data_IF_158238444364
#
_entry.id   IF_158238444364
#
_cell.length_a   1.000
_cell.length_b   1.000
_cell.length_c   1.000
_cell.angle_alpha   90.00
_cell.angle_beta   90.00
_cell.angle_gamma   90.00
#
_symmetry.space_group_name_H-M   'P 1'
#
loop_
_entity.id
_entity.type
_entity.pdbx_description
1 polymer ?
#
# COMPACT_ATOMS: atom_id res chain seq x y z
N UNK A 1 6.84 3.42 -0.12
CA UNK A 1 5.75 3.91 0.86
C UNK A 1 6.57 5.05 1.34
N UNK A 2 7.93 4.92 1.62
CA UNK A 2 8.81 6.17 2.13
C UNK A 2 9.60 7.78 1.25
N UNK A 3 9.21 7.26 0.04
CA UNK A 3 10.03 7.59 -1.40
C UNK A 3 8.85 8.41 -1.80
N UNK A 4 7.68 8.19 -1.40
CA UNK A 4 6.41 8.96 -1.90
C UNK A 4 6.64 10.48 -1.49
N UNK A 5 6.74 12.03 -2.51
CA UNK A 5 6.53 12.88 -2.28
C UNK A 5 5.42 13.72 -3.17
N UNK A 6 5.03 14.72 -2.25
CA UNK A 6 3.40 15.76 -2.85
C UNK A 6 4.05 16.66 -3.79
N UNK A 7 3.30 17.45 -4.39
CA UNK A 7 3.49 18.43 -5.30
C UNK A 7 4.73 19.65 -4.84
N UNK A 8 5.07 19.71 -3.35
CA UNK A 8 6.29 20.32 -3.01
C UNK A 8 7.42 20.14 -2.25
N UNK A 9 7.06 18.52 -2.75
CA UNK A 9 8.35 17.66 -2.30
C UNK A 9 8.60 17.63 -0.53
N UNK A 10 7.36 17.03 0.12
CA UNK A 10 7.35 16.68 1.43
C UNK A 10 7.02 15.32 1.40
N UNK A 11 7.47 14.54 2.53
CA UNK A 11 6.87 13.28 2.46
C UNK A 11 5.46 12.77 2.70
N UNK A 12 4.94 12.36 1.69
CA UNK A 12 3.43 11.83 1.70
C UNK A 12 2.92 11.34 2.84
N UNK A 13 4.30 9.83 3.50
CA UNK A 13 4.07 9.33 4.48
C UNK A 13 4.74 9.24 5.57
N UNK A 14 4.93 9.56 7.01
CA UNK A 14 5.41 9.70 8.21
C UNK A 14 6.23 8.34 8.33
N UNK A 15 7.68 8.56 8.65
CA UNK A 15 8.17 6.88 8.86
C UNK A 15 7.79 6.47 10.16
N UNK A 16 7.61 7.07 11.31
CA UNK A 16 6.81 6.09 12.51
C UNK A 16 5.78 6.03 12.17
N UNK A 17 5.00 6.51 11.06
CA UNK A 17 3.36 5.79 10.96
C UNK A 17 3.21 4.79 9.40
N UNK A 18 4.24 4.72 8.84
CA UNK A 18 3.82 3.76 7.76
C UNK A 18 4.18 2.27 8.29
N UNK A 19 2.82 1.22 8.09
CA UNK A 19 3.00 -0.39 8.35
C UNK A 19 2.98 -0.87 6.90
N UNK A 20 3.33 -2.04 6.63
CA UNK A 20 3.28 -2.68 5.55
C UNK A 20 3.15 -4.31 6.16
N UNK A 21 2.05 -4.89 5.92
CA UNK A 21 1.76 -5.95 6.51
C UNK A 21 1.33 -7.03 5.37
N UNK A 22 1.80 -8.15 5.41
CA UNK A 22 1.42 -9.16 4.51
C UNK A 22 0.77 -10.51 4.88
N UNK A 23 -0.42 -11.28 4.32
CA UNK A 23 -1.07 -12.03 5.39
C UNK A 23 -1.36 -13.25 4.05
N UNK A 24 -0.90 -14.27 4.36
CA UNK A 24 -0.93 -16.01 3.11
C UNK A 24 -2.48 -15.90 3.65
N UNK A 25 -3.26 -16.16 2.41
CA UNK A 25 -4.37 -17.06 2.74
C UNK A 25 -4.15 -18.43 2.57
N UNK A 26 -4.28 -19.19 3.65
CA UNK A 26 -4.18 -20.55 3.97
C UNK A 26 -5.10 -21.52 3.21
N UNK A 27 -6.11 -20.89 2.83
CA UNK A 27 -7.32 -21.35 1.52
C UNK A 27 -7.57 -20.68 1.06
N UNK A 28 -7.38 -20.76 -0.54
CA UNK A 28 -8.07 -19.71 -1.74
C UNK A 28 -8.67 -20.80 -2.57
N UNK A 29 -9.66 -20.12 -3.58
CA UNK A 29 -9.97 -20.34 -4.54
C UNK A 29 -9.92 -18.87 -5.73
N UNK A 30 -9.41 -19.50 -6.89
CA UNK A 30 -9.03 -18.34 -7.35
C UNK A 30 -9.75 -18.64 -9.25
N UNK A 31 -10.04 -17.87 -9.67
CA UNK A 31 -11.09 -17.59 -11.15
C UNK A 31 -12.11 -18.95 -11.29
N UNK A 32 -11.98 -19.67 -11.97
CA UNK A 32 -12.60 -21.18 -12.67
C UNK A 32 -12.43 -22.07 -11.60
N UNK A 33 -10.65 -22.16 -10.97
CA UNK A 33 -10.22 -23.13 -10.33
C UNK A 33 -9.36 -24.55 -10.92
N UNK A 34 -9.70 -24.35 -12.64
CA UNK A 34 -9.30 -25.26 -12.91
C UNK A 34 -7.13 -25.32 -13.37
N UNK A 35 -6.74 -24.36 -12.74
CA UNK A 35 -5.38 -23.97 -12.95
C UNK A 35 -4.32 -23.61 -11.64
N UNK A 36 -3.17 -23.38 -11.42
CA UNK A 36 -2.74 -22.76 -10.88
C UNK A 36 -2.52 -21.68 -10.73
N UNK A 37 -3.78 -20.85 -10.04
CA UNK A 37 -3.55 -19.28 -10.16
C UNK A 37 -3.19 -18.82 -8.84
N UNK A 38 -2.63 -17.69 -8.57
CA UNK A 38 -2.13 -16.98 -7.46
C UNK A 38 -3.16 -15.50 -7.38
N UNK A 39 -3.21 -15.34 -6.96
CA UNK A 39 -3.52 -13.78 -6.51
C UNK A 39 -3.38 -13.01 -5.53
N UNK A 40 -3.17 -11.58 -5.71
CA UNK A 40 -2.53 -10.64 -4.28
C UNK A 40 -3.40 -9.87 -4.78
N UNK A 41 -3.82 -9.09 -3.39
CA UNK A 41 -4.87 -7.88 -3.21
C UNK A 41 -3.70 -7.03 -2.49
N UNK A 42 -3.52 -5.64 -3.04
CA UNK A 42 -2.71 -4.36 -2.30
C UNK A 42 -3.52 -3.61 -1.94
N UNK A 43 -4.02 -3.28 -0.83
CA UNK A 43 -4.63 -2.26 -0.37
C UNK A 43 -3.90 -1.00 0.68
N UNK A 44 -3.71 0.02 -0.08
CA UNK A 44 -2.87 1.16 0.91
C UNK A 44 -3.93 2.25 1.61
N UNK A 45 -4.60 1.99 2.51
CA UNK A 45 -5.52 2.56 3.90
C UNK A 45 -4.60 4.31 3.85
N UNK A 46 -4.90 5.13 3.53
CA UNK A 46 -4.27 6.80 4.16
C UNK A 46 -5.44 7.77 5.14
N UNK A 47 -4.82 8.39 5.48
CA UNK A 47 -5.49 9.04 6.08
C UNK A 47 -5.85 10.29 5.24
N UNK A 48 -7.33 11.28 5.53
CA UNK A 48 -7.45 12.10 4.60
C UNK A 48 -6.58 13.02 3.94
N UNK A 49 -6.92 13.99 2.79
CA UNK A 49 -6.89 15.14 2.45
C UNK A 49 -5.61 15.54 1.67
N UNK A 50 -5.29 14.60 0.93
CA UNK A 50 -4.56 14.85 -0.09
C UNK A 50 -4.89 14.81 -1.77
N UNK A 51 -4.16 15.09 -2.27
CA UNK A 51 -5.23 15.14 -3.58
C UNK A 51 -4.68 14.28 -4.58
N UNK A 52 -5.85 14.46 -5.43
CA UNK A 52 -6.20 13.62 -6.42
C UNK A 52 -4.74 13.10 -7.37
N UNK A 53 -4.02 14.22 -7.64
CA UNK A 53 -2.75 13.65 -8.02
C UNK A 53 -1.99 13.24 -7.13
N UNK A 54 -1.40 13.24 -6.15
CA UNK A 54 -1.00 12.36 -5.09
C UNK A 54 -1.03 11.08 -5.21
N UNK A 55 -2.73 10.99 -4.85
CA UNK A 55 -3.53 9.84 -4.57
C UNK A 55 -3.15 8.73 -6.14
N UNK A 56 -3.18 9.30 -7.05
CA UNK A 56 -2.43 8.89 -8.74
C UNK A 56 -1.29 8.34 -8.48
N UNK A 57 -0.18 9.51 -8.37
CA UNK A 57 1.22 9.27 -8.17
C UNK A 57 1.54 8.06 -7.20
N UNK A 58 1.18 8.14 -6.06
CA UNK A 58 1.17 6.93 -5.26
C UNK A 58 0.97 5.80 -5.65
N UNK A 59 -0.03 5.39 -6.20
CA UNK A 59 -1.18 4.48 -6.94
C UNK A 59 0.25 3.99 -8.38
N UNK A 60 0.52 4.78 -8.81
CA UNK A 60 1.36 4.37 -10.09
C UNK A 60 3.07 4.23 -9.46
N UNK A 61 3.17 4.80 -8.33
CA UNK A 61 4.60 3.93 -8.02
C UNK A 61 4.42 2.53 -7.08
N UNK A 62 3.76 2.83 -6.51
CA UNK A 62 3.50 1.59 -5.78
C UNK A 62 3.18 0.34 -6.76
N UNK A 63 2.26 0.42 -7.60
CA UNK A 63 1.91 -0.40 -9.18
C UNK A 63 3.47 -1.03 -9.86
N UNK A 64 4.47 0.20 -9.82
CA UNK A 64 5.45 -0.17 -10.09
C UNK A 64 6.33 -0.85 -9.36
N UNK A 65 6.44 -0.82 -8.19
CA UNK A 65 7.52 -1.47 -7.01
C UNK A 65 6.44 -3.19 -7.25
N UNK A 66 5.06 -3.13 -7.56
CA UNK A 66 4.58 -4.53 -7.64
C UNK A 66 4.88 -4.94 -8.46
N UNK A 67 5.40 -4.61 -9.65
CA UNK A 67 5.55 -4.94 -10.94
C UNK A 67 6.95 -5.50 -10.90
N UNK A 68 7.71 -4.67 -10.72
CA UNK A 68 9.46 -4.82 -10.21
C UNK A 68 9.80 -5.85 -9.57
N UNK A 69 9.03 -6.55 -8.73
CA UNK A 69 9.05 -7.53 -7.33
C UNK A 69 8.32 -8.76 -7.87
N UNK A 70 7.12 -8.70 -8.59
CA UNK A 70 6.28 -9.67 -9.38
C UNK A 70 6.27 -10.27 -10.47
N UNK A 71 6.93 -9.23 -12.30
CA UNK A 71 6.65 -9.20 -13.22
C UNK A 71 6.85 -10.89 -13.03
N UNK A 72 8.82 -11.35 -13.22
CA UNK A 72 9.37 -12.82 -12.59
C UNK A 72 8.64 -13.70 -12.60
N UNK A 73 7.50 -13.67 -11.18
CA UNK A 73 6.60 -14.47 -10.58
C UNK A 73 5.55 -14.88 -11.98
N UNK A 74 4.74 -13.54 -12.38
CA UNK A 74 3.83 -13.53 -13.31
C UNK A 74 3.92 -14.24 -14.74
N UNK A 75 5.62 -14.20 -15.34
CA UNK A 75 6.05 -14.72 -16.57
C UNK A 75 5.71 -16.47 -15.95
N UNK A 76 5.66 -16.93 -14.61
CA UNK A 76 6.26 -18.66 -14.31
C UNK A 76 4.37 -19.21 -14.37
N UNK A 77 3.80 -18.63 -13.72
CA UNK A 77 2.21 -18.75 -13.70
C UNK A 77 1.65 -17.95 -13.80
N UNK A 78 -0.01 -17.85 -13.54
CA UNK A 78 -1.10 -16.82 -14.14
C UNK A 78 -1.91 -16.16 -12.59
N UNK A 79 -1.14 -15.12 -12.49
CA UNK A 79 -0.99 -13.88 -11.42
C UNK A 79 -2.08 -12.89 -11.35
N UNK A 80 -3.44 -13.14 -10.15
CA UNK A 80 -4.03 -11.38 -10.69
C UNK A 80 -3.27 -10.64 -9.47
N UNK A 81 -3.24 -9.38 -10.06
CA UNK A 81 -2.87 -8.38 -8.97
C UNK A 81 -3.48 -7.33 -8.96
N UNK A 82 -4.20 -7.01 -7.92
CA UNK A 82 -5.20 -5.65 -7.34
C UNK A 82 -4.18 -4.99 -6.43
N UNK A 83 -4.03 -3.74 -7.24
CA UNK A 83 -3.96 -2.46 -5.61
C UNK A 83 -4.71 -1.45 -5.98
N UNK A 84 -5.38 -1.22 -4.37
CA UNK A 84 -6.20 -0.14 -4.25
C UNK A 84 -5.62 0.97 -3.43
N UNK A 85 -6.58 2.30 -2.93
CA UNK A 85 -5.95 2.95 -2.62
C UNK A 85 -7.73 3.52 -1.68
N UNK A 86 -7.80 3.29 -0.16
CA UNK A 86 -8.82 3.58 0.37
C UNK A 86 -8.46 4.85 1.49
N UNK A 87 -9.33 6.19 1.19
CA UNK A 87 -8.81 7.20 2.14
C UNK A 87 -9.49 7.47 2.87
N UNK A 88 -9.69 7.27 4.56
CA UNK A 88 -10.65 7.69 5.76
C UNK A 88 -11.43 8.17 5.65
N UNK A 89 -11.95 8.97 4.68
CA UNK A 89 -12.75 9.78 4.85
C UNK A 89 -14.15 10.21 5.84
N UNK A 90 -14.42 8.73 6.00
CA UNK A 90 -15.56 8.43 6.62
C UNK A 90 -15.25 8.16 8.11
N UNK A 91 -14.52 8.42 8.57
CA UNK A 91 -13.60 7.82 9.78
C UNK A 91 -14.34 8.85 10.82
N UNK A 92 -14.54 8.32 12.03
CA UNK A 92 -15.65 8.87 13.03
C UNK A 92 -14.29 8.83 14.21
N UNK A 93 -13.75 8.14 14.47
CA UNK A 93 -12.68 8.43 15.73
C UNK A 93 -11.33 7.88 15.13
N UNK A 94 -9.47 8.15 15.57
CA UNK A 94 -8.94 7.65 15.35
C UNK A 94 -8.12 8.10 16.92
N UNK A 95 -7.01 7.16 17.56
CA UNK A 95 -6.48 6.88 18.61
C UNK A 95 -5.29 6.59 18.44
N UNK A 96 -3.97 6.76 18.55
CA UNK A 96 -2.56 6.80 18.37
C UNK A 96 -1.84 6.38 19.91
N UNK A 97 -1.80 5.86 20.34
CA UNK A 97 -0.96 4.94 21.53
C UNK A 97 0.06 4.44 21.22
N UNK A 98 1.51 5.22 21.21
CA UNK A 98 2.44 4.32 20.39
C UNK A 98 3.90 4.80 21.11
N UNK A 99 4.68 4.06 21.32
CA UNK A 99 6.24 4.70 21.40
C UNK A 99 7.22 4.62 20.33
N UNK A 100 6.68 4.26 19.60
CA UNK A 100 7.41 4.29 17.75
C UNK A 100 7.23 5.99 17.56
N UNK A 101 6.67 6.82 17.71
CA UNK A 101 6.43 7.72 17.07
C UNK A 101 7.82 8.64 17.82
N UNK A 102 8.02 8.75 19.03
CA UNK A 102 8.90 9.45 18.96
C UNK A 102 10.60 9.62 18.87
N UNK A 103 10.58 7.66 18.31
CA UNK A 103 11.75 7.75 17.49
C UNK A 103 11.92 8.36 16.21
N UNK A 104 10.77 9.05 15.32
CA UNK A 104 10.90 9.66 14.30
C UNK A 104 10.38 11.09 14.33
N UNK A 105 10.04 11.20 15.22
CA UNK A 105 9.44 12.68 15.39
C UNK A 105 10.45 13.69 16.37
N UNK A 106 12.13 13.76 15.95
CA UNK A 106 12.46 14.69 16.65
C UNK A 106 12.39 16.16 16.39
N UNK A 107 12.44 17.38 17.08
CA UNK A 107 12.50 18.60 17.42
C UNK A 107 13.43 18.92 16.65
N UNK A 108 13.15 20.20 15.71
CA UNK A 108 14.69 20.38 15.29
C UNK A 108 15.39 21.47 16.15
#
# INVERSE_FOLDING_TARGET
MLEQRDATGKAVFPTGGTRVLAYPAAHCAVADGNGDYGFLYANLRMGSGRSPAVHKAVGDNLLQVLRQRLDGLLQQRPIGITLQIDESAQQVYDAKHSTLHPLFNRPA
#
